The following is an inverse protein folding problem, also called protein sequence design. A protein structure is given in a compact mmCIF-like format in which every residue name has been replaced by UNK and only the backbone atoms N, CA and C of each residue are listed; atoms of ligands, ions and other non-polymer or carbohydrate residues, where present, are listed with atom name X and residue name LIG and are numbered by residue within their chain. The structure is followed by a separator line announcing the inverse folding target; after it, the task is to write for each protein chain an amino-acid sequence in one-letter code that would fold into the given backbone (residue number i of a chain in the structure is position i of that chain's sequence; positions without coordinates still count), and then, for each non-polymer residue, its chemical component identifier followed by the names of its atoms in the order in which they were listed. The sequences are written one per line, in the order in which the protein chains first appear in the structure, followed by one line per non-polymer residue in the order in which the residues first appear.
data_IF_758034314514
#
_entry.id   IF_758034314514
#
_cell.length_a   1.000
_cell.length_b   1.000
_cell.length_c   1.000
_cell.angle_alpha   90.00
_cell.angle_beta   90.00
_cell.angle_gamma   90.00
#
_symmetry.space_group_name_H-M   'P 1'
#
loop_
_entity.id
_entity.type
_entity.pdbx_description
1 polymer ?
#
# COMPACT_ATOMS: atom_id res chain seq x y z
N UNK A 1 -15.33 26.37 6.05
CA UNK A 1 -16.13 26.84 7.98
C UNK A 1 -15.27 27.93 8.52
N UNK A 2 -16.05 29.01 8.63
CA UNK A 2 -15.80 30.10 9.82
C UNK A 2 -16.14 29.56 11.11
N UNK A 3 -14.80 29.19 11.33
CA UNK A 3 -14.84 29.52 12.98
C UNK A 3 -14.50 30.78 14.05
N UNK A 4 -15.64 31.75 14.25
CA UNK A 4 -15.57 32.31 15.14
C UNK A 4 -15.50 31.87 16.29
N UNK A 5 -15.56 32.46 17.67
CA UNK A 5 -15.63 32.20 19.15
C UNK A 5 -16.87 31.34 19.57
N UNK A 6 -17.11 30.44 19.19
CA UNK A 6 -18.59 29.92 18.82
C UNK A 6 -18.88 28.69 19.43
N UNK A 7 -19.62 28.36 20.19
CA UNK A 7 -19.81 26.99 20.87
C UNK A 7 -20.18 25.85 19.79
N UNK A 8 -19.61 25.75 18.61
CA UNK A 8 -19.76 24.98 17.96
C UNK A 8 -18.69 23.25 17.91
N UNK A 9 -19.69 21.88 17.97
CA UNK A 9 -19.07 21.05 18.15
C UNK A 9 -18.55 20.62 16.67
N UNK A 10 -17.29 20.49 16.47
CA UNK A 10 -16.46 19.65 15.40
C UNK A 10 -15.69 18.40 15.01
N UNK A 11 -15.62 17.76 13.90
CA UNK A 11 -14.92 17.02 13.72
C UNK A 11 -13.98 16.92 12.63
N UNK A 12 -12.78 16.55 13.25
CA UNK A 12 -11.63 16.31 11.94
C UNK A 12 -11.26 15.20 11.89
N UNK A 13 -11.45 14.48 10.23
CA UNK A 13 -10.94 12.97 10.20
C UNK A 13 -10.92 13.02 9.04
N UNK A 14 -9.60 12.23 8.94
CA UNK A 14 -8.80 11.52 7.59
C UNK A 14 -8.57 10.13 7.67
N UNK A 15 -8.59 9.06 6.51
CA UNK A 15 -8.68 7.96 6.82
C UNK A 15 -7.25 7.34 5.46
N UNK A 16 -6.84 6.89 5.77
CA UNK A 16 -6.36 6.56 4.70
C UNK A 16 -5.80 5.32 4.59
N UNK A 17 -5.55 4.22 3.20
CA UNK A 17 -5.70 2.97 2.87
C UNK A 17 -4.24 2.86 3.19
N UNK A 18 -3.73 1.85 3.25
CA UNK A 18 -2.51 1.15 2.97
C UNK A 18 -2.27 -0.11 3.08
N UNK A 19 -1.68 -0.66 2.47
CA UNK A 19 -0.84 -2.47 2.17
C UNK A 19 0.35 -2.32 2.84
N UNK A 20 0.50 -3.20 3.52
CA UNK A 20 2.13 -3.89 4.29
C UNK A 20 2.22 -5.22 3.67
N UNK A 21 3.84 -5.33 2.97
CA UNK A 21 4.13 -6.10 2.41
C UNK A 21 5.07 -7.48 3.54
N UNK A 22 4.89 -8.26 3.75
CA UNK A 22 5.64 -8.88 4.82
C UNK A 22 5.76 -10.50 4.74
N UNK A 23 6.75 -11.08 4.85
CA UNK A 23 7.34 -12.52 4.82
C UNK A 23 7.27 -13.06 6.15
N UNK A 24 6.56 -14.27 5.74
CA UNK A 24 6.20 -15.18 7.18
C UNK A 24 6.08 -16.61 6.73
N UNK A 25 6.01 -17.33 7.54
CA UNK A 25 5.54 -18.85 7.74
C UNK A 25 4.48 -19.23 7.58
N UNK A 26 3.72 -18.38 8.06
CA UNK A 26 1.76 -18.41 8.02
C UNK A 26 1.58 -17.58 7.77
N UNK A 27 0.39 -17.44 6.73
CA UNK A 27 -1.00 -16.22 6.92
C UNK A 27 -1.23 -15.77 7.95
N UNK A 28 -1.21 -14.57 8.21
CA UNK A 28 -2.04 -13.86 8.75
C UNK A 28 -3.17 -13.10 8.79
N UNK A 29 -4.67 -13.90 9.28
CA UNK A 29 -5.59 -13.24 9.22
C UNK A 29 -6.62 -12.65 9.70
N UNK A 30 -6.82 -10.97 9.45
CA UNK A 30 -7.72 -10.35 10.36
C UNK A 30 -8.64 -11.52 10.77
N UNK A 31 -9.04 -11.12 12.59
CA UNK A 31 -9.96 -12.36 13.50
C UNK A 31 -11.22 -11.46 13.20
N UNK A 32 -11.34 -9.89 12.98
CA UNK A 32 -12.65 -9.52 13.01
C UNK A 32 -13.23 -9.62 11.65
N UNK A 33 -15.03 -10.12 11.61
CA UNK A 33 -15.79 -10.75 10.76
C UNK A 33 -16.88 -9.74 10.48
N UNK A 34 -16.92 -9.54 9.41
CA UNK A 34 -18.29 -8.81 8.54
C UNK A 34 -19.20 -9.65 8.50
N UNK A 35 -20.43 -9.11 8.60
CA UNK A 35 -21.87 -9.81 8.41
C UNK A 35 -21.49 -10.83 8.05
N UNK A 36 -21.77 -11.11 6.82
CA UNK A 36 -21.23 -12.05 5.80
C UNK A 36 -19.95 -13.21 6.16
N UNK A 37 -19.36 -13.30 7.20
CA UNK A 37 -18.24 -14.20 7.61
C UNK A 37 -17.11 -13.92 7.29
N UNK A 38 -16.99 -13.37 6.04
CA UNK A 38 -15.60 -12.72 5.94
C UNK A 38 -14.32 -11.38 6.10
N UNK A 39 -13.41 -11.34 6.35
CA UNK A 39 -12.44 -10.87 7.51
C UNK A 39 -12.66 -9.48 7.03
N UNK A 40 -12.81 -8.39 8.26
CA UNK A 40 -13.09 -7.13 7.93
C UNK A 40 -11.93 -6.60 6.24
N UNK A 41 -10.44 -7.36 6.89
CA UNK A 41 -9.14 -6.63 5.98
C UNK A 41 -8.81 -7.87 5.28
N UNK A 42 -8.75 -7.73 4.08
CA UNK A 42 -8.23 -9.06 2.76
C UNK A 42 -6.93 -9.25 3.11
N UNK A 43 -6.59 -10.42 3.39
CA UNK A 43 -4.64 -11.04 3.02
C UNK A 43 -4.48 -11.68 1.77
N UNK A 44 -3.45 -11.32 1.10
CA UNK A 44 -3.40 -12.14 -0.36
C UNK A 44 -1.91 -12.09 -0.28
N UNK A 45 -2.10 -13.98 -0.82
CA UNK A 45 -0.69 -14.74 -0.88
C UNK A 45 -0.27 -13.90 -2.19
N UNK A 46 0.87 -13.61 -2.01
CA UNK A 46 1.92 -12.95 -3.29
C UNK A 46 2.87 -14.11 -3.90
N UNK A 47 3.35 -14.85 -2.67
CA UNK A 47 4.40 -15.95 -3.29
C UNK A 47 4.63 -16.22 -4.68
N UNK A 48 3.49 -16.39 -5.31
CA UNK A 48 3.59 -16.16 -6.74
C UNK A 48 4.52 -15.75 -7.27
N UNK A 49 4.90 -14.15 -6.86
CA UNK A 49 5.58 -13.66 -7.57
C UNK A 49 7.36 -14.04 -7.22
N UNK A 50 7.52 -15.17 -5.60
CA UNK A 50 8.72 -15.13 -5.75
C UNK A 50 9.43 -16.21 -6.04
N UNK A 51 8.43 -16.78 -7.05
CA UNK A 51 8.86 -18.39 -7.42
C UNK A 51 10.18 -18.78 -8.72
N UNK A 52 11.40 -17.97 -8.18
CA UNK A 52 12.29 -17.86 -8.94
C UNK A 52 13.48 -18.30 -7.87
N UNK A 53 14.68 -19.41 -8.79
CA UNK A 53 15.17 -20.37 -8.07
C UNK A 53 16.25 -19.52 -6.97
N UNK A 54 16.82 -18.11 -7.29
CA UNK A 54 17.79 -17.41 -6.19
C UNK A 54 16.86 -16.80 -5.32
N UNK A 55 15.30 -16.89 -5.18
CA UNK A 55 14.44 -16.29 -3.86
C UNK A 55 14.05 -17.69 -2.86
N UNK A 56 15.68 -17.96 -2.27
CA UNK A 56 15.64 -18.74 -1.38
C UNK A 56 14.19 -17.93 -0.25
N UNK A 57 12.99 -18.60 0.10
CA UNK A 57 12.27 -18.34 0.60
C UNK A 57 12.61 -18.96 2.26
N UNK A 58 12.90 -20.00 2.33
CA UNK A 58 14.15 -20.63 3.17
C UNK A 58 12.32 -21.16 4.29
N UNK A 59 11.22 -21.35 3.33
CA UNK A 59 10.30 -21.96 3.98
C UNK A 59 8.70 -21.16 4.58
N UNK A 60 9.36 -19.31 3.96
CA UNK A 60 8.14 -18.59 4.49
C UNK A 60 7.17 -18.41 2.90
N UNK A 61 6.41 -17.64 3.05
CA UNK A 61 5.53 -16.91 2.07
C UNK A 61 5.79 -15.78 2.14
N UNK A 62 5.23 -15.04 1.19
CA UNK A 62 5.32 -13.51 0.89
C UNK A 62 3.70 -13.06 0.90
N UNK A 63 3.06 -12.33 1.52
CA UNK A 63 1.76 -11.66 1.82
C UNK A 63 1.79 -10.43 1.79
N UNK A 64 0.96 -9.98 1.07
CA UNK A 64 0.35 -8.27 0.89
C UNK A 64 -1.12 -8.11 1.89
N UNK A 65 -1.01 -7.27 3.13
CA UNK A 65 -1.49 -7.52 4.61
C UNK A 65 -2.75 -5.73 3.92
N UNK A 66 -4.02 -5.54 3.87
CA UNK A 66 -4.96 -4.69 3.80
C UNK A 66 -4.72 -3.64 5.10
N UNK A 67 -4.20 -2.51 5.21
CA UNK A 67 -4.52 -1.85 6.25
C UNK A 67 -4.91 -0.44 6.18
N UNK A 68 -5.61 -0.12 7.57
CA UNK A 68 -6.18 1.23 7.45
C UNK A 68 -5.53 1.81 8.85
N UNK A 69 -5.39 3.20 8.49
CA UNK A 69 -5.10 4.17 9.29
C UNK A 69 -6.24 5.17 9.34
N UNK A 70 -7.48 5.35 10.48
CA UNK A 70 -8.06 6.67 10.46
C UNK A 70 -7.81 7.15 11.78
N UNK A 71 -8.09 8.81 11.46
CA UNK A 71 -7.72 9.84 12.67
C UNK A 71 -8.68 10.32 12.88
N UNK A 72 -9.49 10.82 13.78
CA UNK A 72 -10.73 11.82 14.30
C UNK A 72 -10.48 12.19 15.46
N UNK A 73 -10.52 13.91 15.35
CA UNK A 73 -10.53 14.68 16.03
C UNK A 73 -11.91 15.43 16.47
N UNK A 74 -12.31 15.49 17.49
CA UNK A 74 -13.87 15.95 17.68
C UNK A 74 -13.76 16.83 19.09
N UNK A 75 -14.90 17.32 19.21
CA UNK A 75 -14.88 18.13 20.55
C UNK A 75 -16.50 19.41 20.30
N UNK A 76 -16.59 19.61 21.45
CA UNK A 76 -17.71 20.41 21.98
C UNK A 76 -16.91 21.63 21.56
N UNK A 77 -15.43 22.14 21.60
CA UNK A 77 -15.29 23.28 21.46
C UNK A 77 -13.64 22.87 21.81
N UNK A 78 -12.58 23.69 21.71
CA UNK A 78 -11.09 23.90 21.12
C UNK A 78 -10.48 23.69 22.61
N UNK A 79 -10.77 24.03 24.10
CA UNK A 79 -10.63 23.25 24.98
C UNK A 79 -11.21 22.27 25.85
N UNK A 80 -11.96 21.30 25.24
CA UNK A 80 -12.73 20.44 25.46
C UNK A 80 -12.94 19.21 24.21
N UNK A 81 -12.01 18.40 23.79
CA UNK A 81 -12.07 17.75 22.77
C UNK A 81 -11.23 16.16 22.98
N UNK A 82 -11.25 15.41 21.87
CA UNK A 82 -11.29 13.69 21.96
C UNK A 82 -10.08 14.02 20.49
N UNK A 83 -9.66 12.55 20.48
CA UNK A 83 -8.41 12.22 19.68
C UNK A 83 -8.66 11.12 19.89
N UNK A 84 -8.71 9.96 18.50
CA UNK A 84 -8.89 8.76 18.23
C UNK A 84 -8.04 8.52 17.07
N UNK A 85 -7.33 7.24 17.09
CA UNK A 85 -6.56 6.68 16.32
C UNK A 85 -7.02 5.50 15.80
N UNK A 86 -7.38 4.67 15.00
CA UNK A 86 -7.55 3.43 14.42
C UNK A 86 -6.95 3.05 13.30
N UNK A 87 -5.72 1.95 13.69
CA UNK A 87 -4.68 1.56 12.91
C UNK A 87 -4.79 0.14 12.58
N UNK A 88 -4.41 -0.60 11.88
CA UNK A 88 -4.18 -2.10 11.44
C UNK A 88 -2.95 -2.50 11.93
N UNK A 89 -2.87 -3.68 12.87
CA UNK A 89 -1.52 -3.76 12.95
C UNK A 89 -2.05 -5.74 13.38
N UNK A 90 -2.71 -6.07 12.93
CA UNK A 90 -3.06 -7.86 12.69
C UNK A 90 -2.35 -8.66 12.34
N UNK A 91 -1.18 -8.17 11.15
CA UNK A 91 -0.10 -8.66 10.51
C UNK A 91 1.35 -8.25 11.21
N UNK A 92 1.43 -7.95 12.02
CA UNK A 92 3.02 -7.89 12.55
C UNK A 92 3.34 -9.05 13.25
N UNK A 93 4.25 -9.34 13.06
CA UNK A 93 5.18 -11.05 13.38
C UNK A 93 5.05 -11.12 15.31
N UNK A 94 5.15 -10.47 15.52
CA UNK A 94 5.21 -10.38 17.10
C UNK A 94 4.06 -9.36 17.33
N UNK A 95 2.84 -9.70 18.15
CA UNK A 95 1.97 -8.60 18.79
C UNK A 95 2.10 -8.51 20.02
N UNK A 96 3.14 -9.47 20.51
CA UNK A 96 3.80 -8.79 21.84
C UNK A 96 5.16 -8.16 22.19
N UNK A 97 5.75 -8.04 21.02
CA UNK A 97 7.10 -7.08 20.96
C UNK A 97 6.65 -5.72 21.43
N UNK A 98 7.21 -5.20 23.01
CA UNK A 98 6.70 -4.04 23.22
C UNK A 98 7.77 -2.95 22.73
N UNK A 99 8.51 -3.52 22.01
CA UNK A 99 9.24 -2.43 21.06
C UNK A 99 8.87 -2.32 19.71
N UNK A 100 7.62 -2.60 19.58
CA UNK A 100 6.56 -1.86 18.34
C UNK A 100 5.92 -0.96 18.63
N UNK A 101 6.64 0.13 18.46
CA UNK A 101 5.24 1.56 18.60
C UNK A 101 3.78 1.10 18.16
N UNK A 102 3.43 0.59 16.96
CA UNK A 102 2.23 0.79 16.49
C UNK A 102 1.27 -0.13 17.31
N UNK A 103 1.88 -0.89 18.16
CA UNK A 103 0.89 -2.06 18.84
C UNK A 103 1.40 -1.51 20.80
N UNK A 104 -0.44 -1.47 20.96
CA UNK A 104 -0.25 -0.89 22.47
C UNK A 104 0.63 -1.71 23.86
N UNK A 105 1.16 -2.94 23.62
CA UNK A 105 2.20 -3.24 24.47
C UNK A 105 3.45 -1.88 24.54
N UNK A 106 3.54 -1.95 23.53
CA UNK A 106 4.97 -0.48 23.34
C UNK A 106 4.40 0.42 24.88
N UNK A 107 3.19 1.46 24.76
CA UNK A 107 2.59 2.34 26.01
C UNK A 107 2.75 1.71 27.20
N UNK A 108 2.41 0.09 27.72
CA UNK A 108 2.01 -0.40 29.07
C UNK A 108 3.67 -0.42 29.55
N UNK A 109 4.81 0.26 29.03
CA UNK A 109 5.98 0.42 29.17
C UNK A 109 6.06 1.92 30.47
N UNK A 110 6.20 1.63 31.77
CA UNK A 110 6.22 2.69 32.32
C UNK A 110 7.89 3.68 32.11
N UNK A 111 8.43 3.49 31.03
CA UNK A 111 9.35 4.21 30.75
C UNK A 111 8.71 4.87 29.45
N UNK A 112 8.21 4.23 29.28
CA UNK A 112 7.23 5.43 27.82
C UNK A 112 6.45 5.58 28.17
N UNK A 113 5.65 5.69 29.03
CA UNK A 113 4.21 6.42 29.57
C UNK A 113 4.16 7.65 28.94
N UNK A 114 5.16 8.40 28.56
CA UNK A 114 5.14 10.07 28.48
C UNK A 114 4.89 9.73 26.64
N UNK A 115 4.76 9.02 25.91
CA UNK A 115 4.86 9.51 24.61
C UNK A 115 3.19 9.07 24.05
N UNK A 116 3.27 9.87 23.21
CA UNK A 116 1.39 9.45 22.34
C UNK A 116 1.66 8.76 21.52
N UNK A 117 0.33 7.69 21.84
CA UNK A 117 0.27 6.87 21.30
C UNK A 117 -0.19 7.18 19.84
N UNK A 118 -1.20 7.92 19.85
CA UNK A 118 -1.66 8.44 18.38
C UNK A 118 -0.77 8.87 17.44
N UNK A 119 0.15 9.67 17.94
CA UNK A 119 1.26 10.12 17.31
C UNK A 119 2.51 8.96 16.84
N UNK A 120 1.77 7.58 17.21
CA UNK A 120 3.18 6.31 16.99
C UNK A 120 4.14 6.53 17.66
N UNK A 121 4.11 6.92 18.90
CA UNK A 121 5.80 7.69 19.69
C UNK A 121 6.70 8.40 18.79
N UNK A 122 6.15 9.20 17.83
CA UNK A 122 7.13 10.05 17.40
C UNK A 122 6.97 11.44 17.85
N UNK A 123 6.34 11.58 19.20
CA UNK A 123 6.29 12.79 20.22
C UNK A 123 5.48 12.65 21.59
N UNK A 124 6.40 12.95 22.72
CA UNK A 124 5.82 12.98 23.64
C UNK A 124 5.07 14.04 24.34
N UNK A 125 3.99 13.58 24.97
CA UNK A 125 3.02 14.27 25.39
C UNK A 125 3.00 15.59 26.50
N UNK A 126 4.50 15.07 27.29
CA UNK A 126 4.72 16.57 27.65
C UNK A 126 5.63 17.56 27.19
N UNK A 127 6.05 17.37 25.56
CA UNK A 127 6.53 18.34 24.93
C UNK A 127 5.41 19.11 23.74
N UNK A 128 4.15 18.11 24.33
CA UNK A 128 2.92 18.51 23.03
C UNK A 128 2.50 19.80 23.62
N UNK A 129 2.86 20.53 23.41
CA UNK A 129 2.18 22.18 23.78
C UNK A 129 0.83 22.77 23.13
N UNK A 130 0.25 21.49 22.55
CA UNK A 130 -0.64 21.72 21.47
C UNK A 130 -2.14 21.46 22.14
N UNK A 131 -2.68 23.26 22.58
CA UNK A 131 -3.76 23.02 23.08
C UNK A 131 -4.88 22.95 21.88
N UNK A 132 -4.30 23.57 20.69
CA UNK A 132 -5.00 23.33 19.82
C UNK A 132 -5.75 22.23 18.64
N UNK A 133 -6.68 21.72 18.70
CA UNK A 133 -7.43 20.51 18.37
C UNK A 133 -6.96 20.16 16.93
N UNK A 134 -6.90 21.16 15.99
CA UNK A 134 -6.33 21.46 14.76
C UNK A 134 -5.13 21.15 14.24
N UNK A 135 -4.21 21.94 14.89
CA UNK A 135 -2.83 21.61 15.01
C UNK A 135 -2.42 19.98 15.28
N UNK A 136 -3.13 19.76 16.32
CA UNK A 136 -2.47 18.38 16.96
C UNK A 136 -3.23 17.04 15.80
N UNK A 137 -4.42 17.58 15.52
CA UNK A 137 -4.79 16.88 14.42
C UNK A 137 -3.93 16.47 12.87
N UNK A 138 -3.41 17.60 12.73
CA UNK A 138 -2.07 18.37 11.45
C UNK A 138 -1.58 17.32 11.80
N UNK A 139 -0.82 17.61 12.84
CA UNK A 139 0.49 17.13 13.66
C UNK A 139 0.61 15.46 13.61
N UNK A 140 -0.31 14.93 13.66
CA UNK A 140 -0.53 13.35 13.87
C UNK A 140 -0.85 12.66 12.57
N UNK A 141 -1.56 13.40 11.36
CA UNK A 141 -1.78 13.26 10.31
C UNK A 141 -0.80 13.77 9.57
N UNK A 142 -0.02 14.21 9.54
CA UNK A 142 1.78 14.57 9.03
C UNK A 142 2.64 13.12 9.58
N UNK A 143 2.54 13.23 10.72
CA UNK A 143 2.82 11.62 11.31
C UNK A 143 2.40 10.14 10.67
N UNK A 144 1.18 10.16 10.69
CA UNK A 144 0.80 9.00 10.03
C UNK A 144 0.82 9.09 8.45
N UNK A 145 0.39 10.12 7.81
CA UNK A 145 0.88 9.89 6.34
C UNK A 145 2.30 9.42 6.52
N UNK A 146 3.36 9.96 6.92
CA UNK A 146 4.43 9.45 7.14
C UNK A 146 4.65 7.79 6.97
N UNK A 147 3.89 7.18 7.94
CA UNK A 147 4.01 5.69 8.23
C UNK A 147 3.40 5.19 6.87
N UNK A 148 2.41 5.69 6.28
CA UNK A 148 1.63 5.36 5.14
C UNK A 148 2.41 4.99 4.31
N UNK A 149 3.02 6.22 4.01
CA UNK A 149 3.76 6.55 2.98
C UNK A 149 4.91 5.30 2.37
N UNK A 150 5.71 5.31 3.66
CA UNK A 150 6.65 4.03 4.18
C UNK A 150 6.15 2.66 3.35
N UNK A 151 4.97 2.32 4.28
CA UNK A 151 4.90 0.97 4.01
C UNK A 151 4.08 1.24 2.05
N UNK A 152 3.97 2.40 1.76
CA UNK A 152 3.55 2.12 0.28
C UNK A 152 4.54 2.18 -0.79
N UNK A 153 6.02 2.65 -0.18
CA UNK A 153 7.59 2.59 -0.86
C UNK A 153 7.92 1.10 -0.26
N UNK A 154 7.66 0.65 0.71
CA UNK A 154 7.93 -1.21 0.49
C UNK A 154 7.38 -1.91 -0.17
N UNK A 155 5.99 -1.84 -0.69
CA UNK A 155 5.34 -2.56 -1.47
C UNK A 155 6.11 -2.21 -3.30
N UNK A 156 6.05 -0.98 -3.24
CA UNK A 156 6.87 -0.56 -4.57
C UNK A 156 7.55 -1.06 -4.78
N UNK A 157 8.72 -0.87 -3.81
CA UNK A 157 10.11 -1.84 -3.94
C UNK A 157 9.82 -3.47 -4.18
N UNK A 158 9.25 -3.80 -3.52
CA UNK A 158 9.26 -5.52 -3.80
C UNK A 158 8.22 -6.10 -4.65
N UNK A 159 7.42 -5.30 -5.16
CA UNK A 159 6.67 -5.14 -6.45
C UNK A 159 7.51 -5.37 -7.74
N UNK A 160 8.19 -3.82 -7.84
CA UNK A 160 8.91 -3.10 -8.66
C UNK A 160 9.93 -4.24 -8.90
N UNK A 161 10.85 -4.47 -8.20
CA UNK A 161 12.22 -6.48 -8.11
C UNK A 161 11.52 -7.24 -8.46
N UNK A 162 10.13 -8.08 -8.10
CA UNK A 162 9.21 -9.05 -8.39
C UNK A 162 9.36 -9.05 -9.93
N UNK A 163 8.97 -7.74 -10.34
CA UNK A 163 8.17 -7.81 -11.69
C UNK A 163 9.16 -7.75 -12.57
N UNK A 164 10.59 -6.91 -12.28
CA UNK A 164 11.31 -6.50 -12.97
C UNK A 164 12.32 -8.01 -12.97
N UNK A 165 12.85 -8.84 -12.24
CA UNK A 165 13.63 -9.89 -11.99
C UNK A 165 12.70 -10.54 -13.57
N UNK A 166 11.00 -10.97 -13.10
CA UNK A 166 10.47 -11.77 -14.06
C UNK A 166 10.46 -11.76 -15.34
N UNK A 167 10.56 -10.44 -15.68
CA UNK A 167 10.63 -9.72 -17.03
C UNK A 167 11.84 -10.39 -17.72
N UNK A 168 13.05 -10.15 -16.69
CA UNK A 168 14.52 -10.64 -17.36
C UNK A 168 14.94 -12.10 -17.49
N UNK A 169 14.18 -13.29 -16.79
CA UNK A 169 14.22 -14.48 -16.38
C UNK A 169 13.77 -15.05 -17.82
N UNK A 170 15.11 -15.84 -18.37
CA UNK A 170 14.97 -16.45 -19.42
C UNK A 170 14.07 -17.71 -19.38
N UNK A 171 12.78 -17.91 -18.72
CA UNK A 171 11.67 -18.71 -18.32
C UNK A 171 10.66 -19.04 -19.09
N UNK A 172 10.73 -17.66 -20.40
CA UNK A 172 10.12 -18.15 -21.38
C UNK A 172 10.54 -18.76 -22.88
N UNK A 173 10.64 -20.08 -23.35
CA UNK A 173 11.67 -20.05 -24.61
C UNK A 173 11.83 -19.35 -25.78
N UNK A 174 12.79 -18.58 -25.80
CA UNK A 174 12.83 -17.62 -27.02
C UNK A 174 12.97 -18.44 -28.39
N UNK A 175 13.69 -19.51 -28.26
CA UNK A 175 14.01 -20.31 -29.42
C UNK A 175 14.07 -21.35 -29.33
N UNK A 176 13.50 -22.58 -30.22
CA UNK A 176 13.02 -23.89 -30.80
C UNK A 176 14.10 -24.67 -29.95
N UNK A 177 14.04 -25.35 -29.08
CA UNK A 177 14.99 -27.04 -28.74
C UNK A 177 14.71 -27.44 -29.96
N UNK A 178 15.15 -28.62 -30.72
CA UNK A 178 14.49 -29.19 -31.76
C UNK A 178 13.19 -30.10 -30.97
N UNK A 179 12.39 -30.23 -32.25
CA UNK A 179 11.25 -30.04 -31.78
C UNK A 179 11.06 -32.12 -31.41
N UNK A 180 10.89 -32.34 -29.94
CA UNK A 180 10.61 -33.35 -29.30
C UNK A 180 9.19 -33.69 -28.72
N UNK A 181 8.43 -34.30 -28.44
CA UNK A 181 7.02 -34.32 -27.43
C UNK A 181 7.06 -34.06 -25.88
N UNK A 182 8.10 -34.04 -25.75
CA UNK A 182 8.21 -33.46 -24.50
C UNK A 182 8.66 -31.96 -24.53
N UNK A 183 9.62 -31.76 -25.66
CA UNK A 183 9.84 -30.06 -25.59
C UNK A 183 8.42 -29.43 -25.69
N UNK A 184 7.77 -29.66 -26.01
CA UNK A 184 6.33 -28.95 -26.69
C UNK A 184 5.05 -28.96 -25.22
N UNK A 185 5.12 -30.05 -24.34
CA UNK A 185 4.57 -30.32 -23.68
C UNK A 185 5.20 -29.01 -22.42
N UNK A 186 6.04 -28.91 -22.07
CA UNK A 186 7.46 -27.91 -21.37
C UNK A 186 6.91 -26.97 -21.60
N UNK A 187 6.73 -26.21 -23.51
CA UNK A 187 6.58 -25.15 -23.57
C UNK A 187 5.52 -24.89 -23.15
N UNK A 188 4.73 -25.23 -23.58
CA UNK A 188 2.92 -25.37 -23.31
C UNK A 188 2.41 -24.95 -22.01
N UNK A 189 2.95 -25.82 -21.01
CA UNK A 189 3.27 -25.01 -19.21
C UNK A 189 4.07 -24.08 -19.37
N UNK A 190 5.31 -23.79 -19.43
CA UNK A 190 5.81 -22.11 -19.43
C UNK A 190 5.04 -21.11 -19.83
N UNK A 191 4.38 -21.38 -20.69
CA UNK A 191 3.31 -20.48 -21.52
C UNK A 191 2.15 -19.77 -20.56
N UNK A 192 1.75 -21.02 -20.25
CA UNK A 192 0.43 -21.07 -19.36
C UNK A 192 0.60 -20.28 -17.80
N UNK A 193 1.79 -21.00 -17.35
CA UNK A 193 2.41 -20.45 -16.52
C UNK A 193 2.74 -18.38 -16.46
N UNK A 194 3.08 -18.29 -17.13
CA UNK A 194 3.30 -17.10 -17.41
C UNK A 194 1.82 -16.06 -17.95
N UNK A 195 0.96 -16.90 -18.61
CA UNK A 195 -0.18 -16.03 -18.73
C UNK A 195 -0.87 -15.70 -17.16
N UNK A 196 -0.84 -16.79 -16.39
CA UNK A 196 -1.08 -17.16 -15.02
C UNK A 196 -0.36 -15.89 -13.63
N UNK A 197 0.84 -15.62 -14.38
CA UNK A 197 1.63 -14.93 -13.58
C UNK A 197 1.51 -13.27 -13.57
N UNK A 198 0.80 -13.40 -15.05
CA UNK A 198 0.44 -12.19 -15.36
C UNK A 198 -0.83 -11.61 -14.96
N UNK A 199 -1.52 -12.24 -15.32
CA UNK A 199 -2.99 -11.91 -14.86
C UNK A 199 -2.76 -11.69 -12.92
N UNK A 200 -2.32 -12.62 -12.17
CA UNK A 200 -2.02 -12.59 -10.80
C UNK A 200 -1.66 -10.76 -10.69
N UNK A 201 -0.02 -10.77 -11.47
CA UNK A 201 0.31 -9.63 -10.89
C UNK A 201 -0.63 -8.60 -11.32
N UNK A 202 -1.23 -8.38 -12.55
CA UNK A 202 -2.00 -7.33 -12.67
C UNK A 202 -3.34 -6.90 -11.74
N UNK A 203 -3.54 -8.16 -11.30
CA UNK A 203 -4.92 -8.08 -10.35
C UNK A 203 -4.67 -7.27 -9.19
N UNK A 204 -3.36 -7.38 -8.69
CA UNK A 204 -2.53 -7.03 -7.61
C UNK A 204 -2.69 -5.21 -7.68
N UNK A 205 -1.57 -5.37 -8.88
CA UNK A 205 -1.41 -3.81 -8.98
C UNK A 205 -2.43 -2.82 -9.44
N UNK A 206 -3.78 -3.75 -9.86
CA UNK A 206 -4.90 -3.10 -10.35
C UNK A 206 -5.66 -2.96 -8.58
N UNK A 207 -5.79 -3.24 -7.65
CA UNK A 207 -6.38 -3.26 -6.31
C UNK A 207 -4.83 -2.36 -5.40
N UNK A 208 -3.67 -2.46 -5.59
CA UNK A 208 -3.16 -1.22 -5.15
C UNK A 208 -3.25 0.07 -6.23
N UNK A 209 -3.42 0.11 -6.79
CA UNK A 209 -3.59 1.46 -8.01
C UNK A 209 -4.99 2.05 -7.32
N UNK A 210 -5.68 1.16 -7.28
CA UNK A 210 -6.73 1.66 -6.88
C UNK A 210 -7.58 2.07 -5.84
N UNK A 211 -6.70 1.24 -4.52
CA UNK A 211 -5.99 1.78 -3.34
C UNK A 211 -5.48 3.35 -3.01
N UNK A 212 -4.37 2.96 -3.42
CA UNK A 212 -3.86 4.24 -3.12
C UNK A 212 -4.33 5.75 -4.39
N UNK A 213 -4.93 5.43 -5.23
CA UNK A 213 -5.31 6.80 -6.14
C UNK A 213 -6.72 7.44 -4.82
N UNK A 214 -7.12 6.21 -4.17
CA UNK A 214 -8.73 6.98 -3.23
C UNK A 214 -7.83 7.58 -2.26
N UNK A 215 -6.73 6.91 -1.63
CA UNK A 215 -5.79 8.12 -0.88
C UNK A 215 -5.23 9.05 -0.98
N UNK A 216 -5.44 9.51 -2.41
CA UNK A 216 -4.47 10.62 -2.92
C UNK A 216 -5.58 11.51 -2.87
N UNK A 217 -6.88 10.96 -3.85
CA UNK A 217 -8.23 11.72 -4.08
C UNK A 217 -8.73 12.50 -2.98
N UNK A 218 -8.52 11.77 -1.84
CA UNK A 218 -9.32 12.16 -0.85
C UNK A 218 -8.10 13.07 -0.20
N UNK A 219 -6.72 13.48 -0.36
CA UNK A 219 -6.33 14.24 0.50
C UNK A 219 -6.40 15.48 -0.22
N UNK A 220 -6.48 15.56 -2.12
CA UNK A 220 -7.06 16.25 -3.29
C UNK A 220 -8.40 17.44 -2.70
N UNK A 221 -9.25 16.65 -2.22
CA UNK A 221 -10.42 16.91 -1.79
C UNK A 221 -10.14 17.91 -0.12
N UNK A 222 -9.72 16.93 0.53
CA UNK A 222 -9.16 17.76 2.11
C UNK A 222 -8.13 19.36 1.97
N UNK A 223 -7.52 18.87 0.74
CA UNK A 223 -6.53 20.22 0.69
C UNK A 223 -7.06 21.34 -0.04
N UNK A 224 -7.67 21.19 -0.50
CA UNK A 224 -8.78 21.96 -1.63
C UNK A 224 -9.79 22.68 -0.93
N UNK A 225 -9.84 21.88 0.23
CA UNK A 225 -11.61 22.60 1.52
C UNK A 225 -10.86 22.57 2.66
N UNK A 226 -10.89 21.75 3.23
CA UNK A 226 -10.87 21.78 4.43
C UNK A 226 -9.68 22.48 5.23
N UNK A 227 -8.64 22.35 4.58
CA UNK A 227 -7.24 22.45 4.66
C UNK A 227 -7.00 24.06 4.42
N UNK A 228 -7.62 24.66 3.57
CA UNK A 228 -7.53 25.97 3.33
C UNK A 228 -8.70 26.23 4.71
N UNK A 229 -9.96 26.08 4.85
CA UNK A 229 -10.63 26.59 5.78
C UNK A 229 -9.92 26.69 7.39
N UNK A 230 -9.01 25.55 7.45
CA UNK A 230 -8.03 25.57 8.45
C UNK A 230 -7.14 26.74 9.09
N UNK A 231 -6.22 26.99 7.95
CA UNK A 231 -5.29 27.80 7.73
C UNK A 231 -5.97 29.35 7.82
N UNK A 232 -6.81 29.98 7.37
CA UNK A 232 -7.84 30.78 7.47
C UNK A 232 -8.46 30.91 9.13
N UNK A 233 -8.49 30.07 9.56
CA UNK A 233 -8.92 30.38 11.22
C UNK A 233 -7.76 30.09 12.09
N UNK A 234 -6.50 30.58 11.92
CA UNK A 234 -5.91 30.90 13.05
C UNK A 234 -5.45 32.44 12.20
N UNK A 235 -4.71 33.18 13.51
CA UNK A 235 -4.60 34.39 13.44
C UNK A 235 -3.48 34.46 12.70
N UNK A 236 -3.03 35.26 12.10
CA UNK A 236 -2.16 35.57 10.82
C UNK A 236 -0.40 35.90 11.46
N UNK A 237 -0.12 35.05 11.42
CA UNK A 237 1.44 34.88 12.28
C UNK A 237 2.34 34.75 10.71
N UNK A 238 3.94 35.25 10.96
CA UNK A 238 4.78 34.97 10.23
C UNK A 238 5.52 33.60 10.40
N UNK A 239 5.05 33.31 10.85
CA UNK A 239 5.28 31.60 11.15
C UNK A 239 4.44 30.65 11.80
N UNK A 240 3.55 29.97 10.90
CA UNK A 240 2.55 29.32 11.63
C UNK A 240 2.68 28.03 11.41
N UNK A 241 2.84 27.43 12.30
CA UNK A 241 3.25 25.67 12.33
C UNK A 241 2.17 24.85 11.02
N UNK A 242 0.94 25.42 11.39
CA UNK A 242 -0.17 25.02 10.53
C UNK A 242 -0.05 24.84 8.71
N UNK A 243 0.93 25.76 8.52
CA UNK A 243 1.35 25.63 6.98
C UNK A 243 2.68 25.22 6.74
N UNK A 244 3.22 25.05 7.68
CA UNK A 244 4.48 23.80 7.66
C UNK A 244 4.20 22.36 7.63
N UNK A 245 3.02 21.93 8.44
CA UNK A 245 2.76 20.81 8.18
C UNK A 245 1.71 20.62 7.36
N UNK A 246 0.89 21.42 6.81
CA UNK A 246 0.10 21.37 5.74
C UNK A 246 1.11 21.03 4.57
N UNK A 247 2.02 22.01 4.14
CA UNK A 247 3.36 21.73 3.34
C UNK A 247 4.26 20.47 3.48
N UNK A 248 4.58 20.03 4.20
CA UNK A 248 5.25 18.83 4.80
C UNK A 248 3.88 17.66 4.27
N UNK A 249 2.90 17.52 4.78
CA UNK A 249 1.39 16.63 4.22
C UNK A 249 1.79 16.34 2.93
N UNK A 250 1.67 17.97 2.21
CA UNK A 250 1.73 18.08 0.45
C UNK A 250 2.60 17.24 -0.07
N UNK A 251 3.95 17.67 0.50
CA UNK A 251 5.10 16.27 -0.06
C UNK A 251 5.05 15.03 0.23
N UNK A 252 4.72 14.98 1.67
CA UNK A 252 4.40 13.62 1.43
C UNK A 252 3.25 12.56 0.17
N UNK A 253 1.75 13.47 0.19
CA UNK A 253 1.00 13.20 -0.86
C UNK A 253 2.02 13.44 -2.62
N UNK A 254 2.79 13.99 -2.62
CA UNK A 254 3.78 14.00 -3.77
C UNK A 254 4.31 13.03 -3.94
N UNK A 255 4.80 12.53 -2.77
CA UNK A 255 5.61 11.00 -3.25
C UNK A 255 4.56 9.81 -3.28
N UNK A 256 3.61 9.55 -2.45
CA UNK A 256 2.39 8.79 -3.22
C UNK A 256 1.90 8.46 -4.29
N UNK A 257 1.67 10.24 -4.83
CA UNK A 257 1.60 10.16 -6.32
C UNK A 257 2.58 9.68 -7.21
N UNK A 258 3.75 9.76 -7.12
CA UNK A 258 4.98 9.26 -7.73
C UNK A 258 5.11 7.73 -7.56
N UNK A 259 4.68 7.58 -6.31
CA UNK A 259 4.53 5.94 -5.81
C UNK A 259 3.38 5.22 -7.01
N UNK A 260 1.98 5.95 -7.07
CA UNK A 260 1.25 5.69 -7.76
C UNK A 260 1.28 5.71 -9.27
N UNK A 261 2.25 6.40 -9.92
CA UNK A 261 2.34 6.64 -11.65
C UNK A 261 3.59 5.25 -11.50
N UNK A 262 4.32 5.05 -10.83
CA UNK A 262 5.49 4.11 -11.01
C UNK A 262 4.51 2.78 -11.10
N UNK A 263 3.55 2.67 -10.32
CA UNK A 263 2.90 0.77 -10.29
C UNK A 263 2.06 1.04 -11.32
N UNK A 264 1.14 2.17 -12.21
CA UNK A 264 0.92 2.17 -13.43
C UNK A 264 1.95 1.78 -14.58
N UNK A 265 3.21 2.49 -13.93
CA UNK A 265 4.21 2.15 -15.14
C UNK A 265 4.46 0.31 -15.72
N UNK A 266 4.47 0.13 -13.89
CA UNK A 266 4.67 -1.96 -13.84
C UNK A 266 3.47 -2.66 -14.58
N UNK A 267 2.41 -2.16 -14.21
CA UNK A 267 1.14 -2.36 -15.05
C UNK A 267 1.17 -2.58 -16.72
N UNK A 268 1.86 -1.28 -16.84
CA UNK A 268 2.11 -1.26 -19.06
C UNK A 268 3.21 -2.09 -19.17
N UNK A 269 3.95 -2.19 -18.22
CA UNK A 269 5.38 -3.77 -18.36
C UNK A 269 4.62 -4.70 -18.73
N UNK A 270 3.61 -5.23 -17.68
CA UNK A 270 3.25 -6.24 -17.55
C UNK A 270 2.00 -6.99 -18.73
N UNK A 271 1.24 -5.83 -19.12
CA UNK A 271 0.43 -5.60 -20.30
C UNK A 271 1.61 -5.56 -21.67
N UNK A 272 2.31 -5.02 -22.01
CA UNK A 272 3.44 -5.65 -22.96
C UNK A 272 3.85 -6.47 -22.68
N UNK A 273 4.38 -7.02 -22.18
CA UNK A 273 4.75 -8.81 -21.60
C UNK A 273 3.66 -9.73 -21.94
N UNK A 274 2.34 -9.46 -21.51
CA UNK A 274 1.38 -10.27 -22.03
C UNK A 274 0.90 -10.40 -23.91
N UNK A 275 0.96 -8.97 -24.64
CA UNK A 275 0.87 -9.22 -25.96
C UNK A 275 2.27 -9.57 -26.23
N UNK A 276 3.35 -9.50 -25.88
CA UNK A 276 4.37 -10.06 -26.62
C UNK A 276 4.20 -11.96 -26.82
N UNK A 277 3.77 -12.48 -25.20
CA UNK A 277 3.58 -13.35 -25.42
C UNK A 277 2.24 -14.34 -26.35
N UNK A 278 1.20 -13.43 -26.21
CA UNK A 278 0.24 -14.28 -27.31
C UNK A 278 0.78 -13.93 -29.04
N UNK A 279 1.68 -12.93 -29.23
CA UNK A 279 2.00 -12.61 -30.67
C UNK A 279 2.52 -13.99 -30.78
N UNK A 280 3.36 -14.72 -30.03
CA UNK A 280 4.72 -15.31 -30.18
C UNK A 280 3.72 -16.95 -30.11
N UNK A 281 2.48 -16.87 -29.79
CA UNK A 281 1.81 -18.28 -29.73
C UNK A 281 0.91 -17.90 -31.08
N UNK A 282 0.13 -17.07 -31.63
CA UNK A 282 -0.29 -16.48 -32.72
C UNK A 282 0.78 -17.19 -34.20
N UNK A 283 1.99 -16.46 -34.06
CA UNK A 283 2.59 -16.77 -35.06
C UNK A 283 3.00 -18.27 -35.15
N UNK A 284 3.20 -18.65 -33.93
CA UNK A 284 3.57 -19.91 -33.67
C UNK A 284 2.53 -21.37 -34.67
N UNK A 285 1.06 -20.92 -33.88
CA UNK A 285 0.46 -21.42 -34.70
C UNK A 285 -0.03 -21.39 -36.25
N UNK A 286 0.52 -19.90 -36.85
CA UNK A 286 0.28 -20.42 -38.51
C UNK A 286 1.62 -21.02 -38.99
N UNK A 287 2.70 -20.84 -38.30
CA UNK A 287 3.65 -22.01 -38.90
C UNK A 287 3.22 -22.90 -38.93
N UNK A 288 2.79 -23.51 -37.72
CA UNK A 288 2.89 -25.68 -37.90
C UNK A 288 1.21 -25.89 -38.85
N UNK A 289 0.43 -24.40 -39.14
CA UNK A 289 -0.72 -25.06 -40.13
C UNK A 289 0.22 -24.88 -41.31
N UNK A 290 1.24 -24.03 -41.57
CA UNK A 290 1.69 -23.78 -43.05
C UNK A 290 2.72 -25.24 -43.10
N UNK A 291 3.90 -25.80 -42.01
CA UNK A 291 4.32 -26.90 -42.38
C UNK A 291 4.09 -27.84 -42.81
N UNK A 292 2.40 -27.97 -42.03
CA UNK A 292 1.76 -29.49 -42.09
C UNK A 292 1.13 -30.03 -43.30
N UNK A 293 0.86 -28.14 -44.05
CA UNK A 293 0.15 -29.03 -45.50
C UNK A 293 1.18 -29.14 -46.79
N UNK A 294 2.80 -28.95 -46.45
CA UNK A 294 3.94 -29.21 -47.08
C UNK A 294 3.98 -30.61 -47.43
N UNK A 295 4.05 -31.48 -46.41
CA UNK A 295 4.32 -32.79 -45.91
C UNK A 295 3.12 -33.97 -46.64
N UNK A 296 2.06 -33.69 -47.16
CA UNK A 296 1.38 -34.35 -47.72
C UNK A 296 0.72 -34.19 -49.38
N UNK A 297 2.77 -34.58 -49.93
CA UNK A 297 2.44 -34.03 -51.16
C UNK A 297 3.87 -35.05 -51.59
#
# INVERSE_FOLDING_TARGET
MTFARSWRAFILQFHMHYFSWSRSRSEKRDTRLMPGGGPVRETTDITFLSRFPDIELNGQSEFLYEGQTSLVVSGWNRTVWTACSLTETYFYPDLQDPNNEELLLHYTDPDVQDWDAIAAADVTVGRIMITDPREYFLMVLKIRSKKCRDEWKSVLYNMRFRVIKYLKDPHIPQERPKATLGNAEDQTDAVEQSERWARQSSDILFKLIGALSKTITSWETFSLGDAVSLQYSFPPSHDNPVDHMLYDIGIMFDELRKILADFKQLELLIERFKSNVRFSIIVRNEKSLASGKSSLK
#
